data_IF_220447666597
#
_entry.id   IF_220447666597
#
_cell.length_a   1.000
_cell.length_b   1.000
_cell.length_c   1.000
_cell.angle_alpha   90.00
_cell.angle_beta   90.00
_cell.angle_gamma   90.00
#
_symmetry.space_group_name_H-M   'P 1'
#
loop_
_entity.id
_entity.type
_entity.pdbx_description
1 polymer ?
#
# COMPACT_ATOMS: atom_id res chain seq x y z
N UNK A 1 -40.81 1.49 3.57
CA UNK A 1 -39.42 1.06 3.28
C UNK A 1 -39.11 0.79 1.96
N UNK A 2 -40.15 0.73 0.89
CA UNK A 2 -39.75 0.92 -0.67
C UNK A 2 -39.63 2.76 -1.30
N UNK A 3 -39.89 3.35 -0.58
CA UNK A 3 -40.08 4.36 -1.25
C UNK A 3 -38.34 5.04 -0.35
N UNK A 4 -37.85 4.57 0.68
CA UNK A 4 -36.58 4.89 1.40
C UNK A 4 -35.41 4.08 0.44
N UNK A 5 -35.63 2.70 -0.26
CA UNK A 5 -35.04 2.19 -1.33
C UNK A 5 -34.41 3.54 -2.49
N UNK A 6 -35.79 3.94 -3.16
CA UNK A 6 -36.21 4.68 -4.41
C UNK A 6 -34.87 5.81 -3.65
N UNK A 7 -35.34 6.46 -2.87
CA UNK A 7 -34.55 7.86 -2.41
C UNK A 7 -33.25 7.34 -2.18
N UNK A 8 -32.75 6.16 -1.94
CA UNK A 8 -31.08 5.96 -2.06
C UNK A 8 -30.72 5.96 -3.38
N UNK A 9 -31.59 4.95 -4.31
CA UNK A 9 -31.28 4.49 -5.50
C UNK A 9 -31.43 5.96 -6.30
N UNK A 10 -31.81 6.86 -6.27
CA UNK A 10 -31.76 8.09 -6.73
C UNK A 10 -30.87 9.24 -6.06
N UNK A 11 -30.35 9.23 -4.85
CA UNK A 11 -28.91 9.94 -4.57
C UNK A 11 -27.67 9.16 -5.01
N UNK A 12 -27.94 8.19 -5.09
CA UNK A 12 -26.51 6.66 -5.89
C UNK A 12 -26.76 7.20 -7.67
N UNK A 13 -27.60 7.63 -8.10
CA UNK A 13 -27.71 8.00 -9.50
C UNK A 13 -27.45 9.08 -9.70
N UNK A 14 -27.36 10.26 -9.14
CA UNK A 14 -27.30 11.51 -9.36
C UNK A 14 -25.51 12.19 -9.11
N UNK A 15 -24.58 10.95 -8.92
CA UNK A 15 -23.21 10.85 -8.40
C UNK A 15 -22.72 11.77 -9.38
N UNK A 16 -22.25 13.00 -9.53
CA UNK A 16 -21.82 13.36 -11.26
C UNK A 16 -20.12 12.47 -11.80
N UNK A 17 -20.12 12.18 -12.57
CA UNK A 17 -19.21 11.78 -13.64
C UNK A 17 -18.19 12.59 -14.09
N UNK A 18 -17.60 13.36 -12.95
CA UNK A 18 -16.19 13.75 -13.90
C UNK A 18 -14.89 12.65 -13.91
N UNK A 19 -14.48 12.83 -15.86
CA UNK A 19 -13.45 12.05 -15.29
C UNK A 19 -12.42 12.87 -15.13
N UNK A 20 -11.43 12.64 -14.27
CA UNK A 20 -10.29 13.07 -14.11
C UNK A 20 -9.38 11.55 -13.96
N UNK A 21 -8.21 11.78 -14.82
CA UNK A 21 -7.21 10.79 -14.47
C UNK A 21 -6.26 10.88 -13.01
N UNK A 22 -7.08 9.93 -12.23
CA UNK A 22 -6.43 9.38 -10.72
C UNK A 22 -4.89 8.79 -11.09
N UNK A 23 -3.82 9.53 -10.04
CA UNK A 23 -3.03 9.18 -10.16
C UNK A 23 -2.90 7.83 -8.58
N UNK A 24 -2.63 6.54 -9.14
CA UNK A 24 -2.77 5.55 -7.78
C UNK A 24 -1.23 5.69 -6.56
N UNK A 25 -1.43 5.78 -5.74
CA UNK A 25 -0.49 5.31 -4.87
C UNK A 25 0.61 4.46 -5.14
N UNK A 26 1.68 4.37 -5.14
CA UNK A 26 2.62 3.56 -5.06
C UNK A 26 2.26 1.77 -4.78
N UNK A 27 2.64 0.93 -5.53
CA UNK A 27 2.18 -0.02 -5.69
C UNK A 27 3.17 -1.43 -5.24
N UNK A 28 3.25 -2.01 -4.48
CA UNK A 28 4.37 -2.58 -3.65
C UNK A 28 4.02 -4.31 -3.69
N UNK A 29 4.55 -4.95 -4.47
CA UNK A 29 4.69 -6.67 -4.59
C UNK A 29 4.86 -7.62 -2.79
N UNK A 30 5.48 -6.41 -2.31
CA UNK A 30 6.03 -7.13 -0.65
C UNK A 30 5.22 -6.09 0.03
N UNK A 31 4.04 -5.90 0.14
CA UNK A 31 2.96 -5.28 0.95
C UNK A 31 2.36 -6.28 1.86
N UNK A 32 2.63 -7.28 1.54
CA UNK A 32 1.86 -8.82 2.77
C UNK A 32 2.88 -8.69 3.63
N UNK A 33 4.02 -8.56 3.65
CA UNK A 33 4.84 -8.22 4.45
C UNK A 33 5.69 -6.95 5.14
N UNK A 34 4.22 -5.47 4.93
CA UNK A 34 4.63 -4.66 5.69
C UNK A 34 3.13 -4.06 5.54
N UNK A 35 2.27 -4.32 6.05
CA UNK A 35 0.77 -3.98 6.37
C UNK A 35 0.63 -2.75 6.63
N UNK A 36 2.01 -2.30 6.92
CA UNK A 36 1.60 -0.19 7.48
C UNK A 36 1.04 0.52 5.99
N UNK A 37 1.27 0.04 5.07
CA UNK A 37 1.37 0.79 3.34
C UNK A 37 0.21 0.59 2.84
N UNK A 38 -0.69 -0.19 3.73
CA UNK A 38 -2.16 -0.25 3.22
C UNK A 38 -2.70 -0.76 4.61
N UNK A 39 -2.70 -0.61 5.97
CA UNK A 39 -4.03 0.14 6.88
C UNK A 39 -2.64 0.30 7.76
N UNK A 40 -3.32 1.69 8.65
CA UNK A 40 -2.42 2.09 9.77
C UNK A 40 -2.72 0.98 11.04
N UNK A 41 -4.29 0.85 10.77
CA UNK A 41 -4.40 -0.26 11.88
C UNK A 41 -3.45 -1.79 12.18
N UNK A 42 -2.65 -1.83 11.61
CA UNK A 42 -1.72 -3.04 11.09
C UNK A 42 -0.70 -2.56 12.25
N UNK A 43 -0.57 -1.69 12.58
CA UNK A 43 0.55 -0.74 13.80
C UNK A 43 0.84 -2.28 14.80
N UNK A 44 2.01 -2.01 15.22
CA UNK A 44 2.19 -2.77 16.30
C UNK A 44 2.28 -3.97 16.49
N UNK A 45 1.11 -4.63 15.01
CA UNK A 45 0.84 -6.24 14.88
C UNK A 45 2.10 -7.14 15.18
N UNK A 46 3.28 -7.01 15.01
CA UNK A 46 3.95 -8.03 15.16
C UNK A 46 4.88 -8.38 16.59
N UNK A 47 4.11 -7.43 17.62
CA UNK A 47 4.25 -7.21 19.16
C UNK A 47 5.59 -7.27 19.40
N UNK A 48 6.53 -6.69 18.52
CA UNK A 48 8.06 -5.94 18.82
C UNK A 48 7.89 -4.99 17.94
N UNK A 49 9.52 -4.65 18.37
CA UNK A 49 10.08 -3.40 17.19
C UNK A 49 10.44 -3.84 15.88
N UNK A 50 9.78 -3.10 14.89
CA UNK A 50 10.28 -3.41 13.64
C UNK A 50 10.63 -3.03 12.52
N UNK A 51 11.59 -2.48 11.87
CA UNK A 51 11.96 -1.63 11.00
C UNK A 51 12.00 -1.89 9.39
N UNK A 52 11.45 -1.99 8.22
CA UNK A 52 11.40 -2.18 7.33
C UNK A 52 12.06 -1.11 6.32
N UNK A 53 13.00 -1.59 5.26
CA UNK A 53 13.09 -0.37 3.94
C UNK A 53 12.60 -1.48 3.15
N UNK A 54 12.06 -0.76 1.93
CA UNK A 54 12.18 -1.12 0.97
C UNK A 54 11.83 -0.47 -0.56
N UNK A 55 13.04 -1.05 -1.49
CA UNK A 55 13.20 -0.18 -2.70
C UNK A 55 12.26 -1.11 -3.70
N UNK A 56 11.68 -0.41 -4.75
CA UNK A 56 11.19 -1.15 -6.26
C UNK A 56 11.72 0.34 -6.96
N UNK A 57 12.41 -0.91 -7.81
CA UNK A 57 12.11 -0.26 -9.64
C UNK A 57 11.50 -0.78 -10.55
N UNK A 58 10.39 0.17 -10.79
CA UNK A 58 9.25 -0.56 -11.93
C UNK A 58 9.29 -0.45 -13.47
N UNK A 59 9.19 -1.39 -14.38
CA UNK A 59 9.29 -1.17 -15.87
C UNK A 59 10.95 -0.94 -15.98
N UNK A 60 12.13 -1.68 -15.55
CA UNK A 60 13.42 -1.65 -15.58
C UNK A 60 13.75 -1.29 -17.15
N UNK A 61 14.70 -0.40 -17.54
CA UNK A 61 15.11 0.30 -18.76
C UNK A 61 14.63 1.31 -19.60
N UNK A 62 12.77 1.51 -18.79
CA UNK A 62 11.84 2.32 -19.38
C UNK A 62 12.39 3.73 -18.60
N UNK A 63 12.62 4.83 -19.47
CA UNK A 63 13.68 6.17 -19.21
C UNK A 63 11.99 6.99 -18.34
N UNK A 64 12.49 7.37 -16.88
CA UNK A 64 11.41 8.10 -16.21
C UNK A 64 10.27 7.19 -15.50
N UNK A 65 10.88 5.52 -15.52
CA UNK A 65 9.95 4.88 -15.16
C UNK A 65 9.62 4.64 -13.64
N UNK A 66 8.80 4.57 -12.73
CA UNK A 66 8.54 4.57 -11.06
C UNK A 66 9.55 4.10 -10.21
N UNK A 67 10.17 5.24 -9.59
CA UNK A 67 11.16 4.23 -8.48
C UNK A 67 10.52 4.92 -7.04
N UNK A 68 10.81 3.78 -6.34
CA UNK A 68 10.27 4.01 -5.06
C UNK A 68 10.86 3.17 -4.19
N UNK A 69 11.42 5.00 -2.97
CA UNK A 69 12.06 3.91 -1.67
C UNK A 69 11.09 4.35 -0.87
N UNK A 70 10.84 3.37 0.87
CA UNK A 70 10.36 3.69 1.69
C UNK A 70 11.05 2.81 2.71
N UNK A 71 10.92 3.47 4.25
CA UNK A 71 11.05 3.17 5.18
C UNK A 71 9.85 3.44 6.63
N UNK A 72 9.76 2.36 6.79
CA UNK A 72 8.47 1.88 7.79
C UNK A 72 9.40 1.66 9.35
N UNK A 73 8.95 1.86 10.23
CA UNK A 73 8.75 1.31 11.48
C UNK A 73 7.83 1.16 12.31
N UNK A 74 7.57 -0.22 12.99
CA UNK A 74 6.43 0.08 14.06
C UNK A 74 6.69 -0.61 15.42
N UNK A 75 5.95 0.04 16.35
CA UNK A 75 6.32 -1.19 17.56
C UNK A 75 5.18 -1.26 18.47
N UNK A 76 4.91 -2.08 19.48
CA UNK A 76 3.83 -2.02 20.24
C UNK A 76 4.31 -2.12 21.65
N UNK A 77 2.99 -1.46 21.99
CA UNK A 77 3.12 -0.58 23.96
C UNK A 77 1.74 -1.20 24.67
N UNK A 78 1.86 -0.93 25.61
CA UNK A 78 0.82 -1.25 26.80
C UNK A 78 0.32 -2.60 26.67
N UNK A 79 1.29 -3.63 26.79
CA UNK A 79 0.90 -5.09 26.59
C UNK A 79 0.63 -5.08 25.31
N UNK A 80 0.68 -4.81 24.24
CA UNK A 80 -0.04 -5.02 22.87
C UNK A 80 -1.21 -4.09 22.54
N UNK A 81 -1.67 -3.57 23.58
CA UNK A 81 -2.99 -1.89 23.03
C UNK A 81 -3.02 -1.15 22.69
N UNK A 82 -1.74 -0.52 22.41
CA UNK A 82 -1.18 0.21 21.83
C UNK A 82 -0.41 -0.22 20.43
N UNK A 83 -0.51 0.50 19.26
CA UNK A 83 0.60 0.19 18.51
C UNK A 83 1.03 1.68 17.77
N UNK A 84 2.49 1.89 17.23
CA UNK A 84 2.98 3.27 17.32
C UNK A 84 3.81 2.98 15.87
N UNK A 85 3.18 3.78 14.67
CA UNK A 85 4.10 3.60 13.53
C UNK A 85 4.74 5.01 12.91
N UNK A 86 5.87 4.75 12.34
CA UNK A 86 6.28 5.86 11.42
C UNK A 86 6.66 5.54 9.94
N UNK A 87 6.11 6.09 8.87
CA UNK A 87 6.61 5.67 7.15
C UNK A 87 7.01 6.80 6.99
N UNK A 88 8.36 6.53 6.22
CA UNK A 88 8.87 7.77 5.17
C UNK A 88 8.88 7.09 3.97
N UNK A 89 8.75 7.70 2.68
CA UNK A 89 8.50 7.23 1.63
C UNK A 89 9.19 8.70 0.45
N UNK A 90 10.12 7.85 -0.47
CA UNK A 90 10.34 9.11 -1.56
C UNK A 90 10.20 7.91 -2.84
N UNK A 91 9.29 8.88 -3.64
CA UNK A 91 8.87 8.03 -4.90
C UNK A 91 9.11 8.85 -6.57
N UNK A 92 9.85 8.96 -7.03
CA UNK A 92 10.05 9.03 -8.26
C UNK A 92 9.13 8.74 -9.39
N UNK A 93 8.41 9.56 -10.27
CA UNK A 93 7.85 9.37 -11.50
C UNK A 93 8.00 10.37 -12.52
N UNK A 94 9.30 9.85 -13.41
CA UNK A 94 9.49 10.86 -14.85
C UNK A 94 9.84 12.44 -13.97
N UNK A 95 9.50 12.93 -14.80
CA UNK A 95 9.52 14.33 -13.83
C UNK A 95 9.00 14.78 -12.55
N UNK A 96 8.26 13.79 -12.28
CA UNK A 96 7.70 14.51 -10.65
C UNK A 96 8.43 13.63 -9.49
N UNK A 97 8.07 14.14 -8.37
CA UNK A 97 8.80 13.29 -6.97
C UNK A 97 7.44 13.49 -6.03
N UNK A 98 7.24 12.68 -5.10
CA UNK A 98 7.25 12.68 -4.10
C UNK A 98 7.35 12.42 -2.84
N UNK A 99 7.56 13.01 -2.19
CA UNK A 99 8.46 12.52 -0.37
C UNK A 99 7.09 12.86 0.81
N UNK A 100 6.37 11.53 1.55
CA UNK A 100 5.78 11.58 2.25
C UNK A 100 6.66 11.36 3.62
N UNK A 101 6.04 11.74 4.91
CA UNK A 101 6.14 11.23 6.26
C UNK A 101 4.43 11.30 6.80
N UNK A 102 4.45 10.13 7.41
CA UNK A 102 3.28 9.94 8.21
C UNK A 102 3.84 9.33 9.20
N UNK A 103 2.99 9.91 10.38
CA UNK A 103 3.00 9.31 11.99
C UNK A 103 1.60 8.19 12.38
N UNK A 104 1.71 7.00 12.84
CA UNK A 104 0.82 6.01 12.89
C UNK A 104 0.37 5.58 14.03
N UNK A 105 -0.48 5.73 14.95
CA UNK A 105 -1.36 5.08 15.71
C UNK A 105 -2.42 4.27 16.03
N UNK A 106 -2.50 2.93 16.43
CA UNK A 106 -3.39 2.13 16.74
C UNK A 106 -3.68 1.90 18.21
N UNK A 107 -5.12 2.14 18.11
CA UNK A 107 -5.84 1.19 19.60
C UNK A 107 -6.00 -0.25 18.95
N UNK A 108 -5.72 -0.64 20.16
CA UNK A 108 -5.67 -2.50 19.70
C UNK A 108 -6.81 -2.91 21.09
N UNK A 109 -7.84 -3.24 20.30
CA UNK A 109 -8.98 -3.94 21.74
C UNK A 109 -8.78 -5.60 21.46
N UNK A 110 -8.51 -5.98 22.62
CA UNK A 110 -8.13 -7.30 22.63
C UNK A 110 -9.74 -8.20 22.95
N UNK A 111 -10.18 -8.84 21.88
CA UNK A 111 -11.57 -9.41 21.34
C UNK A 111 -11.28 -10.58 22.71
N UNK A 112 -10.31 -11.46 22.62
CA UNK A 112 -9.94 -12.48 23.04
C UNK A 112 -8.46 -13.08 23.21
N UNK A 113 -8.12 -14.09 23.70
CA UNK A 113 -7.02 -14.59 24.02
C UNK A 113 -5.85 -13.90 23.29
N UNK A 114 -6.12 -14.43 22.19
CA UNK A 114 -4.99 -14.15 21.07
C UNK A 114 -5.44 -13.17 19.61
N UNK A 115 -6.68 -12.79 20.19
CA UNK A 115 -7.54 -11.65 19.00
C UNK A 115 -7.31 -10.04 19.56
N UNK A 116 -7.09 -9.46 18.29
CA UNK A 116 -7.00 -7.96 18.42
C UNK A 116 -8.29 -7.40 17.58
N UNK A 117 -8.86 -6.19 17.71
CA UNK A 117 -9.20 -5.54 16.62
C UNK A 117 -8.66 -4.47 16.82
N UNK A 118 -8.04 -3.77 15.92
CA UNK A 118 -7.32 -2.15 15.55
C UNK A 118 -7.75 -1.39 15.16
N UNK A 119 -8.74 0.16 15.49
CA UNK A 119 -8.89 1.28 15.20
C UNK A 119 -7.36 1.86 14.59
N UNK A 120 -6.45 2.27 13.75
CA UNK A 120 -5.83 2.63 13.14
C UNK A 120 -6.21 4.02 12.96
N UNK A 121 -5.19 5.64 12.84
CA UNK A 121 -5.20 6.42 12.50
C UNK A 121 -3.68 7.12 12.13
N UNK A 122 -3.56 7.55 11.09
CA UNK A 122 -2.30 7.98 10.28
C UNK A 122 -2.60 9.69 9.73
N UNK A 123 -1.18 10.57 10.09
CA UNK A 123 -1.35 11.98 9.98
C UNK A 123 0.02 12.05 9.37
N UNK A 124 -0.16 12.76 8.58
CA UNK A 124 1.47 13.35 8.21
C UNK A 124 1.16 14.86 6.92
N UNK A 125 2.19 14.74 6.48
CA UNK A 125 2.33 15.16 4.97
C UNK A 125 2.87 14.38 3.80
N UNK A 126 2.80 15.25 2.81
CA UNK A 126 3.70 15.06 1.46
C UNK A 126 4.18 16.26 0.61
N UNK A 127 4.77 16.48 -0.01
CA UNK A 127 5.63 17.54 -0.95
C UNK A 127 5.28 16.33 -2.40
N UNK A 128 4.27 16.91 -3.02
CA UNK A 128 4.75 16.63 -4.50
C UNK A 128 5.67 17.94 -5.19
N UNK A 129 7.04 17.76 -6.14
CA UNK A 129 7.07 18.63 -7.28
C UNK A 129 7.35 17.68 -8.61
N UNK A 130 7.13 18.80 -8.78
CA UNK A 130 7.52 18.51 -10.80
C UNK A 130 8.88 19.49 -11.14
N UNK A 131 9.22 18.69 -11.65
CA UNK A 131 10.60 19.21 -13.00
C UNK A 131 9.92 19.64 -14.05
N UNK A 132 9.68 21.05 -14.61
CA UNK A 132 9.39 21.42 -16.15
C UNK A 132 10.45 21.25 -17.12
N UNK A 133 12.07 20.80 -16.00
CA UNK A 133 13.12 21.01 -17.33
C UNK A 133 13.35 19.64 -17.87
N UNK A 134 12.51 18.32 -17.29
CA UNK A 134 12.25 17.24 -17.76
C UNK A 134 11.65 17.00 -18.93
N UNK A 135 10.42 17.99 -19.66
CA UNK A 135 9.52 17.69 -20.43
C UNK A 135 10.13 18.57 -22.04
N UNK A 136 11.33 18.22 -22.52
CA UNK A 136 11.77 18.69 -23.47
C UNK A 136 11.39 18.36 -25.24
N UNK A 137 9.89 18.07 -24.84
CA UNK A 137 8.97 18.11 -25.94
C UNK A 137 8.08 18.90 -26.63
N UNK A 138 7.53 20.65 -25.59
CA UNK A 138 7.30 21.61 -26.24
C UNK A 138 7.79 22.68 -24.96
N UNK A 139 8.97 23.36 -25.97
CA UNK A 139 9.46 24.61 -24.89
C UNK A 139 8.10 25.65 -24.46
N UNK A 140 6.99 25.65 -25.30
CA UNK A 140 5.84 26.91 -24.85
C UNK A 140 5.07 26.40 -24.97
N UNK A 141 4.56 24.77 -23.63
CA UNK A 141 3.33 24.24 -23.34
C UNK A 141 2.98 25.23 -22.17
N UNK A 142 2.32 26.04 -22.14
CA UNK A 142 1.76 26.70 -20.98
C UNK A 142 1.09 25.72 -20.19
N UNK A 143 0.89 24.26 -19.96
CA UNK A 143 0.59 23.43 -18.80
C UNK A 143 1.86 23.04 -18.22
N UNK A 144 3.45 23.20 -18.46
CA UNK A 144 4.58 22.95 -18.27
C UNK A 144 5.11 24.16 -17.30
N UNK A 145 5.05 23.94 -15.69
CA UNK A 145 5.57 24.77 -15.19
C UNK A 145 7.56 25.11 -15.45
N UNK A 146 7.36 26.36 -15.75
CA UNK A 146 9.03 26.69 -15.68
C UNK A 146 9.83 26.53 -14.51
N UNK A 147 11.00 26.10 -14.44
CA UNK A 147 10.96 25.22 -13.42
C UNK A 147 10.45 24.40 -12.34
N UNK A 148 11.43 24.02 -11.37
CA UNK A 148 11.12 23.04 -9.93
C UNK A 148 9.58 23.65 -9.03
N UNK A 149 8.22 23.28 -9.86
CA UNK A 149 7.22 23.79 -8.68
C UNK A 149 7.28 22.45 -7.45
N UNK A 150 7.25 23.40 -6.09
CA UNK A 150 6.89 22.28 -4.48
C UNK A 150 5.58 22.62 -4.33
N UNK A 151 5.28 21.69 -3.98
CA UNK A 151 3.35 21.52 -3.35
C UNK A 151 3.75 21.04 -1.90
N UNK A 152 2.99 21.22 -1.43
CA UNK A 152 3.10 20.53 0.31
C UNK A 152 1.39 20.20 0.71
N UNK A 153 1.49 18.95 0.92
CA UNK A 153 0.05 18.61 1.01
C UNK A 153 0.30 17.65 2.58
N UNK A 154 -1.36 18.28 3.65
CA UNK A 154 -1.63 17.53 4.80
C UNK A 154 -1.89 16.02 3.96
N UNK A 155 -1.91 15.35 4.82
CA UNK A 155 -2.12 13.50 5.06
C UNK A 155 -2.90 13.04 5.60
N UNK A 156 -3.94 12.64 5.95
CA UNK A 156 -4.82 11.61 7.17
C UNK A 156 -5.48 10.21 6.79
N UNK A 157 -4.86 9.40 7.56
CA UNK A 157 -5.44 7.98 6.46
C UNK A 157 -6.39 7.28 8.14
N UNK A 158 -7.03 6.20 7.65
CA UNK A 158 -7.66 5.70 8.76
C UNK A 158 -7.91 4.15 8.44
N UNK A 159 -7.89 3.13 9.15
CA UNK A 159 -8.05 2.07 8.92
C UNK A 159 -8.74 0.98 10.49
N UNK A 160 -9.78 -0.02 10.08
CA UNK A 160 -9.79 -1.05 10.65
C UNK A 160 -8.89 -2.18 10.82
N UNK A 161 -8.68 -3.47 11.12
CA UNK A 161 -7.74 -4.39 11.69
C UNK A 161 -8.14 -4.89 11.98
N UNK A 162 -8.29 -6.55 11.85
CA UNK A 162 -8.62 -7.67 13.18
C UNK A 162 -7.43 -8.89 12.36
N UNK A 163 -7.10 -9.61 14.09
CA UNK A 163 -6.06 -10.24 13.69
C UNK A 163 -6.47 -11.53 15.09
N UNK A 164 -6.09 -12.57 14.48
CA UNK A 164 -5.41 -13.61 15.31
C UNK A 164 -4.24 -14.09 15.24
N UNK A 165 -3.81 -15.26 15.46
CA UNK A 165 -2.07 -15.98 15.40
C UNK A 165 -2.22 -16.59 14.16
N UNK A 166 -3.31 -16.55 13.35
CA UNK A 166 -3.25 -17.28 12.00
C UNK A 166 -4.21 -16.69 10.76
N UNK A 167 -5.33 -15.95 11.02
CA UNK A 167 -6.03 -14.89 10.03
C UNK A 167 -5.72 -13.51 10.73
N UNK A 168 -6.10 -12.67 9.39
CA UNK A 168 -5.80 -11.15 9.39
C UNK A 168 -7.14 -10.69 8.36
N UNK A 169 -7.91 -9.84 8.83
CA UNK A 169 -8.68 -8.77 8.14
C UNK A 169 -8.71 -7.47 8.00
N UNK A 170 -8.72 -6.48 7.00
CA UNK A 170 -8.82 -5.20 7.51
C UNK A 170 -9.46 -4.27 6.33
N UNK A 171 -9.70 -2.99 6.85
CA UNK A 171 -10.12 -2.31 5.72
C UNK A 171 -9.24 -0.79 5.93
N UNK A 172 -8.98 0.05 4.97
CA UNK A 172 -8.73 1.05 5.60
C UNK A 172 -9.06 2.19 4.03
N UNK A 173 -8.84 3.39 4.57
CA UNK A 173 -8.93 4.64 3.86
C UNK A 173 -7.72 6.01 4.09
N UNK A 174 -6.51 5.76 2.60
CA UNK A 174 -5.61 6.75 2.50
C UNK A 174 -6.34 7.93 1.91
N UNK A 175 -5.40 9.54 2.23
CA UNK A 175 -5.59 10.78 1.37
C UNK A 175 -6.85 11.56 2.03
N UNK A 176 -7.63 10.67 3.24
CA UNK A 176 -8.88 11.70 3.93
C UNK A 176 -8.91 12.76 3.56
N UNK A 177 -7.98 13.35 3.55
CA UNK A 177 -7.89 14.89 3.76
C UNK A 177 -8.64 15.54 2.07
N UNK A 178 -8.33 15.17 1.17
CA UNK A 178 -9.25 14.92 0.05
C UNK A 178 -9.12 15.98 -0.80
N UNK A 179 -8.52 16.14 -2.22
CA UNK A 179 -7.93 16.69 -3.08
C UNK A 179 -9.18 18.79 -2.76
N UNK A 180 -9.95 18.74 -2.69
CA UNK A 180 -10.84 19.71 -2.55
C UNK A 180 -10.56 21.02 -1.40
N UNK A 181 -9.94 19.97 -0.66
CA UNK A 181 -9.48 20.48 0.76
C UNK A 181 -7.74 21.18 0.46
N UNK A 182 -7.21 21.48 -0.58
CA UNK A 182 -6.36 21.72 -1.06
C UNK A 182 -5.98 22.38 -2.18
N UNK A 183 -7.20 23.43 -3.25
CA UNK A 183 -7.74 23.87 -4.04
C UNK A 183 -7.21 24.99 -3.73
N UNK A 184 -5.99 25.53 -4.23
CA UNK A 184 -5.47 26.72 -4.20
C UNK A 184 -5.30 27.01 -6.08
N UNK A 185 -6.12 28.13 -6.42
CA UNK A 185 -6.82 28.56 -7.22
C UNK A 185 -5.85 27.94 -8.70
N UNK A 186 -4.14 27.63 -8.38
CA UNK A 186 -3.46 27.72 -9.49
C UNK A 186 -2.62 26.24 -9.93
N UNK A 187 -3.34 24.94 -9.23
CA UNK A 187 -2.47 23.56 -9.64
C UNK A 187 -3.57 22.73 -9.32
N UNK A 188 -4.00 22.06 -10.62
CA UNK A 188 -4.96 21.49 -11.01
C UNK A 188 -3.72 19.83 -10.35
N UNK A 189 -4.75 19.84 -8.78
CA UNK A 189 -4.26 18.34 -7.99
C UNK A 189 -4.33 17.52 -8.65
N UNK A 190 -3.72 16.30 -8.84
CA UNK A 190 -3.77 15.00 -9.45
C UNK A 190 -3.83 13.96 -8.32
N UNK A 191 -3.03 14.59 -7.25
CA UNK A 191 -2.55 13.39 -6.29
C UNK A 191 -3.16 13.18 -5.13
N UNK A 192 -4.48 13.34 -4.52
CA UNK A 192 -4.32 13.30 -3.52
C UNK A 192 -6.28 13.08 -3.65
N UNK A 193 -6.71 11.19 -4.09
CA UNK A 193 -7.70 11.30 -4.59
C UNK A 193 -7.75 9.68 -3.30
N UNK A 194 -9.23 9.68 -2.87
CA UNK A 194 -9.31 8.84 -1.83
C UNK A 194 -8.93 7.47 -2.03
N UNK A 195 -8.28 6.35 -1.42
CA UNK A 195 -7.57 5.00 -1.40
C UNK A 195 -8.30 3.89 -0.81
N UNK A 196 -9.19 3.25 -0.97
CA UNK A 196 -10.16 2.22 -0.08
C UNK A 196 -9.07 1.19 -0.07
N UNK A 197 -8.63 0.78 0.82
CA UNK A 197 -8.14 -0.84 0.82
C UNK A 197 -8.99 -1.83 1.58
N UNK A 198 -9.37 -3.66 0.79
CA UNK A 198 -9.98 -4.35 1.39
C UNK A 198 -8.67 -5.31 1.56
N UNK A 199 -8.27 -5.82 2.54
CA UNK A 199 -7.39 -7.40 2.38
C UNK A 199 -7.94 -8.04 3.81
N UNK A 200 -7.47 -9.42 3.56
CA UNK A 200 -7.91 -10.59 4.53
C UNK A 200 -6.80 -11.61 4.04
N UNK A 201 -6.60 -12.58 4.96
CA UNK A 201 -5.69 -13.38 4.71
C UNK A 201 -5.03 -14.40 6.01
N UNK A 202 -4.82 -15.41 5.62
CA UNK A 202 -4.79 -17.09 6.49
C UNK A 202 -3.60 -17.43 6.30
N UNK A 203 -2.99 -18.12 7.74
CA UNK A 203 -2.05 -19.04 7.90
C UNK A 203 -2.58 -20.56 8.10
N UNK A 204 -2.28 -21.53 7.29
CA UNK A 204 -2.61 -22.64 7.36
C UNK A 204 -1.32 -23.65 7.31
N UNK A 205 -1.48 -23.99 8.47
CA UNK A 205 0.01 -25.47 8.64
C UNK A 205 -0.27 -26.33 7.83
N UNK A 206 0.22 -27.01 6.77
CA UNK A 206 0.13 -27.90 5.70
C UNK A 206 0.84 -28.89 6.63
N UNK A 207 1.96 -28.90 6.95
CA UNK A 207 3.16 -29.86 7.72
C UNK A 207 3.46 -28.94 9.08
N UNK A 208 4.51 -29.79 10.26
CA UNK A 208 4.98 -29.36 10.89
C UNK A 208 5.88 -28.54 10.80
N UNK A 209 6.71 -28.20 9.41
CA UNK A 209 7.87 -27.41 8.63
C UNK A 209 7.50 -26.79 7.47
N UNK A 210 5.63 -26.96 7.50
CA UNK A 210 5.42 -25.93 6.25
C UNK A 210 4.01 -25.40 6.14
N UNK A 211 3.93 -23.69 5.97
CA UNK A 211 2.75 -23.16 6.50
C UNK A 211 2.43 -22.91 5.05
N UNK A 212 1.32 -22.43 4.72
CA UNK A 212 0.78 -21.77 3.58
C UNK A 212 -0.57 -20.92 3.99
N UNK A 213 -0.12 -19.61 2.83
CA UNK A 213 -0.77 -18.05 3.31
C UNK A 213 -1.20 -18.05 2.47
N UNK A 214 -2.44 -18.59 2.25
CA UNK A 214 -3.44 -17.20 1.11
C UNK A 214 -4.29 -15.71 1.82
N UNK A 215 -3.94 -14.92 0.68
CA UNK A 215 -4.39 -13.47 0.85
C UNK A 215 -4.72 -12.81 -0.18
N UNK A 216 -5.57 -12.04 0.17
CA UNK A 216 -5.68 -10.76 -0.95
C UNK A 216 -5.86 -9.45 -0.38
N UNK A 217 -6.05 -8.86 -1.63
CA UNK A 217 -6.21 -7.50 -1.37
C UNK A 217 -7.01 -6.96 -2.42
N UNK A 218 -7.80 -5.87 -2.12
CA UNK A 218 -8.52 -5.07 -3.22
C UNK A 218 -7.89 -4.02 -3.02
N UNK A 219 -7.99 -2.84 -4.01
CA UNK A 219 -7.81 -1.46 -3.72
C UNK A 219 -8.82 -0.90 -5.06
N UNK A 220 -9.53 -0.01 -3.97
CA UNK A 220 -10.50 0.78 -5.23
C UNK A 220 -9.86 2.52 -5.25
N UNK A 221 -9.87 2.86 -5.85
CA UNK A 221 -9.59 4.84 -6.21
C UNK A 221 -10.32 5.20 -6.92
N UNK A 222 -10.96 6.30 -6.25
CA UNK A 222 -11.74 7.36 -7.12
C UNK A 222 -11.49 7.83 -8.60
N UNK A 223 -12.34 7.52 -9.56
CA UNK A 223 -11.63 7.72 -11.23
C UNK A 223 -11.12 6.71 -11.73
N UNK A 224 -10.39 5.53 -11.16
CA UNK A 224 -9.55 4.57 -11.38
C UNK A 224 -10.75 3.25 -11.69
N UNK A 225 -10.19 2.03 -12.22
CA UNK A 225 -10.59 0.79 -12.73
C UNK A 225 -10.11 -0.12 -10.85
N UNK A 226 -11.28 -0.17 -10.32
CA UNK A 226 -10.45 -1.29 -8.87
C UNK A 226 -9.80 -2.72 -9.26
N UNK A 227 -8.96 -2.36 -8.57
CA UNK A 227 -7.86 -3.38 -8.58
C UNK A 227 -7.67 -4.75 -7.35
N UNK A 228 -7.41 -5.71 -7.85
CA UNK A 228 -7.39 -7.17 -6.85
C UNK A 228 -5.94 -7.92 -7.25
N UNK A 229 -5.05 -8.18 -5.70
CA UNK A 229 -4.34 -8.82 -6.11
C UNK A 229 -4.42 -10.62 -5.10
N UNK A 230 -4.01 -11.20 -5.78
CA UNK A 230 -4.64 -12.97 -5.21
C UNK A 230 -2.99 -13.23 -5.13
N UNK A 231 -2.54 -14.11 -3.48
CA UNK A 231 -1.15 -14.32 -3.00
C UNK A 231 -1.61 -15.90 -2.84
N UNK A 232 -0.57 -15.93 -2.83
CA UNK A 232 -0.06 -17.63 -2.18
C UNK A 232 1.27 -17.41 -2.00
N UNK A 233 1.70 -17.94 -0.80
CA UNK A 233 2.78 -17.80 0.02
C UNK A 233 2.89 -19.20 1.26
N UNK A 234 4.07 -19.90 0.49
CA UNK A 234 4.62 -20.91 1.31
C UNK A 234 5.86 -20.24 2.44
N UNK A 235 5.26 -20.83 4.34
CA UNK A 235 6.88 -20.35 4.85
C UNK A 235 7.13 -22.17 5.12
N UNK A 236 8.28 -22.33 4.91
CA UNK A 236 9.50 -23.50 5.40
C UNK A 236 10.05 -23.01 6.48
N UNK A 237 10.03 -24.21 7.59
CA UNK A 237 10.88 -24.17 8.47
C UNK A 237 10.87 -22.93 9.25
N UNK A 238 9.77 -22.49 9.21
CA UNK A 238 9.71 -20.99 9.54
C UNK A 238 10.72 -19.96 9.40
N UNK A 239 11.21 -19.78 7.75
CA UNK A 239 12.39 -19.11 7.99
C UNK A 239 12.37 -18.99 6.67
N UNK A 240 11.70 -19.79 5.38
CA UNK A 240 12.03 -19.05 3.89
C UNK A 240 10.45 -19.09 3.60
N UNK A 241 9.88 -18.04 3.32
CA UNK A 241 8.64 -17.45 2.57
C UNK A 241 9.03 -17.75 0.73
N UNK A 242 8.50 -18.23 0.09
CA UNK A 242 8.15 -18.89 -1.12
C UNK A 242 6.68 -18.33 -1.84
N UNK A 243 6.34 -17.66 -2.81
CA UNK A 243 5.26 -17.72 -3.56
C UNK A 243 5.33 -17.14 -4.69
N UNK A 244 3.85 -16.43 -4.98
CA UNK A 244 3.60 -15.63 -6.18
C UNK A 244 2.44 -14.94 -5.56
N UNK A 245 2.08 -13.78 -6.13
CA UNK A 245 1.00 -12.96 -6.86
C UNK A 245 0.48 -12.83 -7.82
N UNK A 246 -0.76 -12.66 -7.96
CA UNK A 246 -1.50 -12.31 -9.08
C UNK A 246 -2.42 -10.86 -9.05
N UNK A 247 -1.85 -10.08 -9.91
CA UNK A 247 -2.70 -8.82 -10.10
C UNK A 247 -3.59 -8.90 -11.27
N UNK A 248 -4.92 -8.14 -10.63
CA UNK A 248 -5.22 -7.89 -12.10
C UNK A 248 -6.72 -6.62 -11.87
N UNK A 249 -7.12 -5.92 -12.94
CA UNK A 249 -7.92 -5.06 -12.72
C UNK A 249 -9.22 -5.77 -12.88
N UNK A 250 -10.24 -5.08 -12.15
CA UNK A 250 -11.83 -5.37 -12.64
C UNK A 250 -12.13 -4.52 -13.37
N UNK A 251 -13.37 -4.95 -14.32
CA UNK A 251 -13.62 -4.03 -15.43
C UNK A 251 -15.56 -3.40 -14.99
N UNK A 252 -15.58 -3.46 -13.52
CA UNK A 252 -16.63 -3.24 -12.97
C UNK A 252 -17.26 -1.85 -12.83
N UNK A 253 -17.92 -1.16 -13.80
CA UNK A 253 -18.12 0.14 -13.86
C UNK A 253 -17.81 1.02 -15.01
N UNK A 254 -16.60 0.14 -16.11
CA UNK A 254 -16.03 0.57 -16.97
C UNK A 254 -16.63 0.49 -18.46
N UNK A 255 -17.72 0.66 -18.78
CA UNK A 255 -18.24 0.73 -20.25
C UNK A 255 -17.74 1.47 -21.15
N UNK A 256 -16.98 2.37 -20.85
CA UNK A 256 -16.44 3.32 -21.51
C UNK A 256 -15.05 3.80 -21.99
N UNK A 257 -14.20 2.97 -21.43
CA UNK A 257 -12.64 2.67 -21.90
C UNK A 257 -12.14 1.50 -23.20
N UNK A 258 -11.40 2.88 -23.74
CA UNK A 258 -11.27 2.16 -25.84
C UNK A 258 -10.48 1.21 -25.56
N UNK A 259 -10.44 0.43 -26.23
CA UNK A 259 -9.89 -1.46 -26.07
C UNK A 259 -8.36 -1.23 -25.61
N UNK A 260 -8.34 -2.56 -25.27
CA UNK A 260 -6.97 -3.40 -25.52
C UNK A 260 -5.86 -2.94 -23.84
N UNK A 261 -6.48 -1.94 -23.30
CA UNK A 261 -5.50 -1.65 -22.55
C UNK A 261 -5.54 -1.81 -21.44
N UNK A 262 -6.85 -2.65 -20.40
CA UNK A 262 -7.77 -1.84 -19.49
C UNK A 262 -7.42 -3.13 -18.88
N UNK A 263 -6.73 -3.92 -19.05
CA UNK A 263 -6.17 -5.65 -17.90
C UNK A 263 -4.60 -5.15 -17.29
N UNK A 264 -4.63 -4.40 -16.74
CA UNK A 264 -3.25 -4.51 -16.22
C UNK A 264 -2.81 -5.57 -15.04
N UNK A 265 -2.70 -6.46 -15.81
CA UNK A 265 -2.32 -7.99 -15.30
C UNK A 265 -0.98 -8.26 -15.06
N UNK A 266 -0.62 -8.99 -13.73
CA UNK A 266 1.22 -8.57 -13.56
C UNK A 266 0.54 -10.28 -12.80
N UNK A 267 2.15 -11.16 -12.86
CA UNK A 267 2.43 -12.08 -11.79
C UNK A 267 3.68 -11.53 -11.15
N UNK A 268 3.72 -11.50 -9.93
CA UNK A 268 4.77 -11.48 -8.74
C UNK A 268 5.37 -12.68 -8.59
N UNK A 269 6.51 -12.79 -8.54
CA UNK A 269 7.17 -14.33 -7.50
C UNK A 269 8.00 -13.17 -6.49
N UNK A 270 7.71 -13.96 -5.57
CA UNK A 270 8.49 -13.03 -4.02
C UNK A 270 8.58 -14.40 -3.33
N UNK A 271 9.88 -13.89 -2.74
CA UNK A 271 11.40 -14.80 -2.13
C UNK A 271 11.42 -13.86 -0.65
N UNK A 272 11.12 -13.91 0.29
CA UNK A 272 11.99 -14.23 1.51
C UNK A 272 12.81 -14.71 2.43
N UNK A 273 13.57 -14.39 2.75
CA UNK A 273 14.41 -15.28 4.03
C UNK A 273 14.82 -14.23 5.10
N UNK A 274 14.59 -15.29 6.23
CA UNK A 274 14.72 -14.76 7.94
C UNK A 274 16.89 -15.39 7.82
N UNK A 275 17.72 -14.22 7.49
CA UNK A 275 18.95 -14.54 7.36
C UNK A 275 19.13 -14.58 8.80
N UNK A 276 18.80 -13.90 9.65
CA UNK A 276 19.13 -14.21 11.45
C UNK A 276 17.83 -14.23 11.85
N UNK A 277 17.41 -14.77 13.22
CA UNK A 277 16.79 -14.39 14.32
C UNK A 277 15.77 -12.79 14.03
N UNK A 278 16.46 -11.69 13.55
CA UNK A 278 16.47 -10.43 13.50
C UNK A 278 15.59 -10.04 12.65
N UNK A 279 17.08 -10.83 11.36
CA UNK A 279 17.28 -10.03 9.45
C UNK A 279 16.25 -10.65 9.10
N UNK A 280 15.51 -10.12 7.95
CA UNK A 280 14.58 -10.43 7.18
C UNK A 280 15.09 -9.81 5.97
N UNK A 281 15.18 -10.28 4.62
CA UNK A 281 15.85 -10.05 3.55
C UNK A 281 14.73 -10.71 2.36
N UNK A 282 14.13 -9.75 1.42
CA UNK A 282 12.88 -9.98 0.71
C UNK A 282 13.19 -9.47 -0.97
N UNK A 283 12.63 -10.23 -1.63
CA UNK A 283 13.22 -10.24 -3.26
C UNK A 283 11.70 -10.26 -3.65
N UNK A 284 11.41 -9.28 -4.94
CA UNK A 284 9.90 -9.99 -5.21
C UNK A 284 10.55 -9.38 -6.83
N UNK A 285 10.32 -10.20 -8.06
CA UNK A 285 9.98 -10.18 -9.72
C UNK A 285 8.48 -9.84 -9.78
N UNK A 286 8.30 -9.20 -10.42
CA UNK A 286 6.99 -8.93 -11.63
C UNK A 286 7.44 -8.56 -12.39
N UNK A 287 6.47 -9.64 -13.16
CA UNK A 287 6.55 -9.74 -14.92
C UNK A 287 4.71 -9.14 -15.61
N UNK A 288 4.53 -8.01 -16.39
CA UNK A 288 3.29 -7.89 -16.37
C UNK A 288 2.71 -8.52 -18.21
N UNK A 289 1.84 -8.90 -17.60
CA UNK A 289 1.06 -9.92 -18.68
C UNK A 289 0.28 -9.50 -19.85
N UNK A 290 0.29 -8.13 -20.30
CA UNK A 290 -0.33 -7.62 -21.39
C UNK A 290 0.14 -6.74 -22.40
N UNK A 291 -0.45 -5.84 -22.92
CA UNK A 291 0.26 -5.71 -24.07
C UNK A 291 2.23 -4.69 -24.12
N UNK A 292 2.51 -4.60 -22.69
CA UNK A 292 3.59 -3.93 -22.37
C UNK A 292 4.60 -5.15 -22.58
N UNK A 293 4.29 -6.35 -22.91
CA UNK A 293 5.21 -7.82 -22.97
C UNK A 293 6.42 -7.64 -23.64
N UNK A 294 5.81 -7.00 -24.71
CA UNK A 294 7.08 -6.75 -25.97
C UNK A 294 8.21 -5.87 -25.51
N UNK A 295 8.36 -5.23 -24.46
CA UNK A 295 9.09 -4.63 -24.01
C UNK A 295 10.20 -4.66 -22.78
N UNK A 296 10.06 -6.26 -22.69
CA UNK A 296 10.45 -6.80 -21.26
C UNK A 296 10.70 -6.07 -19.99
N UNK A 297 9.93 -5.75 -19.54
CA UNK A 297 9.54 -4.54 -18.41
C UNK A 297 9.19 -5.15 -17.35
N UNK A 298 10.14 -5.71 -16.65
CA UNK A 298 10.10 -5.91 -15.63
C UNK A 298 10.24 -4.82 -14.10
N UNK A 299 9.36 -5.29 -12.93
CA UNK A 299 9.41 -4.37 -12.17
C UNK A 299 10.62 -5.28 -10.75
N UNK A 300 11.73 -4.94 -10.41
CA UNK A 300 12.08 -5.43 -9.44
C UNK A 300 11.98 -4.77 -7.59
N UNK A 301 11.29 -5.92 -7.05
CA UNK A 301 11.34 -4.77 -5.34
C UNK A 301 12.50 -5.68 -4.35
N UNK A 302 12.92 -5.36 -3.81
CA UNK A 302 14.19 -5.06 -2.96
C UNK A 302 14.04 -4.61 -1.32
N UNK A 303 13.24 -5.41 -0.40
CA UNK A 303 13.19 -5.38 1.00
C UNK A 303 14.09 -5.75 2.33
N UNK A 304 14.46 -5.09 3.09
CA UNK A 304 15.48 -5.46 4.35
C UNK A 304 14.55 -5.00 5.48
N UNK A 305 14.46 -5.91 6.15
CA UNK A 305 13.48 -5.97 7.38
C UNK A 305 14.60 -6.09 8.69
N UNK A 306 14.04 -5.39 9.94
CA UNK A 306 14.80 -5.91 11.29
C UNK A 306 13.86 -5.77 12.50
N UNK A 307 14.04 -6.72 13.21
CA UNK A 307 13.26 -6.78 14.50
C UNK A 307 14.38 -6.48 15.40
N UNK A 308 14.10 -5.32 16.22
CA UNK A 308 14.31 -4.73 17.40
C UNK A 308 15.00 -6.00 18.39
N UNK A 309 14.22 -6.73 18.58
CA UNK A 309 14.54 -8.10 19.67
C UNK A 309 14.02 -9.53 18.57
N UNK A 310 14.82 -10.29 19.33
CA UNK A 310 14.08 -11.22 18.53
C UNK A 310 13.31 -11.89 18.11
N UNK A 311 12.59 -12.61 17.18
CA UNK A 311 11.57 -13.19 16.91
C UNK A 311 11.10 -14.43 17.95
N UNK A 312 12.04 -15.23 18.31
CA UNK A 312 11.87 -16.06 19.34
C UNK A 312 11.75 -15.74 20.50
N UNK A 313 12.12 -14.15 21.25
CA UNK A 313 12.18 -13.73 22.15
C UNK A 313 10.52 -13.76 22.58
N UNK A 314 10.17 -14.45 23.57
CA UNK A 314 8.99 -13.89 24.39
C UNK A 314 9.33 -13.13 25.65
N UNK A 315 8.67 -11.52 25.05
CA UNK A 315 8.89 -10.44 25.85
C UNK A 315 8.26 -10.63 26.73
N UNK A 316 8.88 -10.68 27.86
CA UNK A 316 8.65 -10.38 29.28
C UNK A 316 8.00 -8.89 29.77
N UNK A 317 6.77 -8.92 29.86
CA UNK A 317 6.86 -7.77 30.84
C UNK A 317 7.17 -6.36 31.18
N UNK A 318 7.54 -5.73 30.72
CA UNK A 318 7.77 -4.16 30.93
C UNK A 318 6.75 -3.74 31.70
N UNK A 319 6.42 -4.33 33.13
CA UNK A 319 5.54 -3.81 34.15
C UNK A 319 7.00 -2.61 34.74
N UNK A 320 6.69 -1.62 34.16
CA UNK A 320 6.61 -0.12 34.59
C UNK A 320 6.24 -0.59 36.43
N UNK A 321 7.20 0.50 37.59
CA UNK A 321 6.65 0.74 38.39
C UNK A 321 6.96 2.46 38.22
#
# INVERSE_FOLDING_TARGET
MKRIAFILIFIIATLPTWSAYAQQLPQFSQYIFNGLHINPGYAGYKNQGYIQSTYRDQWVNFPGAPQTFTVTADLSANEGLMGFGVSVMSDKIGPTSTNSGLLTYAYRIQTGRQSFFSLGVSAGASQYSIDGEWAYNDPNDPEIPEGRINMFTPNMNAGLFFHTDRFYAGVSAFNLVGKKALEREDIALAFHDFHFYLTAGLLVPVSDNVSFKPSFLIREVQGAPMSYDINGMFLFMERLWLGASYRSNMNLGNEHLMGNLNNRTAVALIAEIFATENLRIGYAYDHNLNALENYRNSSHEISIGYYLTSRTAKIKNPRWF
#
